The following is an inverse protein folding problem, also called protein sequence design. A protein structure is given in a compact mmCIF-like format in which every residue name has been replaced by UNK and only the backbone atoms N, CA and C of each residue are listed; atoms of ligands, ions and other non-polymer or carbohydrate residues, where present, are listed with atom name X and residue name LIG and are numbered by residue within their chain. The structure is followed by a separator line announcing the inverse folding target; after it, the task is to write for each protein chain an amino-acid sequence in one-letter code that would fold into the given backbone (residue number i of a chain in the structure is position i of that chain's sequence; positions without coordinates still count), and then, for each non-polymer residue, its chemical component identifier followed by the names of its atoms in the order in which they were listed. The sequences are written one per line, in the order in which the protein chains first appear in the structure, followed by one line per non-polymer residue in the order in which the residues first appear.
data_IF_245159080526
#
_entry.id   IF_245159080526
#
_cell.length_a   1.000
_cell.length_b   1.000
_cell.length_c   1.000
_cell.angle_alpha   90.00
_cell.angle_beta   90.00
_cell.angle_gamma   90.00
#
_symmetry.space_group_name_H-M   'P 1'
#
loop_
_entity.id
_entity.type
_entity.pdbx_description
1 polymer ?
#
# COMPACT_ATOMS: atom_id res chain seq x y z
N UNK A 1 -17.01 13.50 -18.87
CA UNK A 1 -15.24 13.59 -18.61
C UNK A 1 -14.79 12.05 -18.10
N UNK A 2 -13.94 11.60 -19.11
CA UNK A 2 -13.40 10.46 -18.42
C UNK A 2 -12.76 10.59 -16.74
N UNK A 3 -13.11 9.95 -15.78
CA UNK A 3 -12.25 10.14 -14.23
C UNK A 3 -10.49 9.96 -15.01
N UNK A 4 -9.79 10.78 -14.23
CA UNK A 4 -8.18 10.08 -14.81
C UNK A 4 -7.14 9.46 -13.03
N UNK A 5 -6.38 8.71 -13.25
CA UNK A 5 -5.49 8.47 -12.01
C UNK A 5 -4.36 8.72 -12.61
N UNK A 6 -3.44 8.79 -11.40
CA UNK A 6 -2.02 8.92 -11.58
C UNK A 6 -2.07 7.20 -11.02
N UNK A 7 -0.80 6.88 -11.75
CA UNK A 7 0.37 5.54 -11.17
C UNK A 7 1.52 5.90 -11.05
N UNK A 8 1.65 6.42 -9.70
CA UNK A 8 3.35 6.66 -9.39
C UNK A 8 4.85 5.42 -8.90
N UNK A 9 5.84 5.53 -9.40
CA UNK A 9 6.72 4.68 -8.54
C UNK A 9 7.32 5.32 -8.03
N UNK A 10 7.73 6.42 -8.19
CA UNK A 10 8.60 7.49 -7.41
C UNK A 10 9.85 7.24 -8.37
N UNK A 11 9.93 7.25 -9.46
CA UNK A 11 11.29 7.25 -10.33
C UNK A 11 12.39 8.24 -10.54
N UNK A 12 13.74 7.41 -10.07
CA UNK A 12 14.81 8.24 -9.84
C UNK A 12 15.04 8.16 -10.74
N UNK A 13 15.36 9.46 -11.71
CA UNK A 13 16.32 9.97 -13.08
C UNK A 13 17.46 9.99 -12.83
N UNK A 14 18.23 9.76 -13.68
CA UNK A 14 19.75 10.29 -13.51
C UNK A 14 19.94 11.77 -13.32
N UNK A 15 21.05 11.26 -13.08
CA UNK A 15 21.50 12.73 -11.92
C UNK A 15 20.40 12.93 -10.57
N UNK A 16 19.71 12.37 -10.49
CA UNK A 16 18.59 12.47 -8.98
C UNK A 16 19.26 11.71 -8.30
N UNK A 17 18.38 11.74 -7.23
CA UNK A 17 18.54 10.97 -5.63
C UNK A 17 16.53 10.26 -5.15
N UNK A 18 17.02 9.09 -4.73
CA UNK A 18 15.78 8.84 -4.11
C UNK A 18 14.91 9.42 -3.18
N UNK A 19 15.45 10.69 -2.41
CA UNK A 19 15.08 11.45 -1.56
C UNK A 19 14.47 12.42 -2.74
N UNK A 20 14.86 13.34 -3.82
CA UNK A 20 14.24 13.74 -4.78
C UNK A 20 12.86 13.67 -5.28
N UNK A 21 12.78 12.34 -5.51
CA UNK A 21 12.27 11.02 -6.18
C UNK A 21 11.12 11.67 -5.39
N UNK A 22 11.13 10.80 -4.16
CA UNK A 22 10.27 10.99 -3.62
C UNK A 22 9.21 12.56 -3.20
N UNK A 23 10.02 13.64 -3.41
CA UNK A 23 9.76 14.71 -2.90
C UNK A 23 8.95 15.18 -4.85
N UNK A 24 9.36 14.84 -5.90
CA UNK A 24 8.39 15.15 -6.47
C UNK A 24 7.16 14.42 -6.79
N UNK A 25 7.19 13.29 -6.27
CA UNK A 25 5.82 12.28 -5.87
C UNK A 25 5.08 13.46 -4.96
N UNK A 26 5.12 13.97 -4.46
CA UNK A 26 4.27 14.69 -3.55
C UNK A 26 4.02 15.83 -4.26
N UNK A 27 5.27 16.69 -5.07
CA UNK A 27 4.40 17.74 -5.57
C UNK A 27 3.75 17.10 -7.17
N UNK A 28 3.90 16.28 -7.37
CA UNK A 28 2.80 15.59 -8.59
C UNK A 28 1.48 15.29 -8.13
N UNK A 29 1.59 15.03 -6.97
CA UNK A 29 0.18 14.51 -5.95
C UNK A 29 -0.67 15.77 -5.78
N UNK A 30 0.49 17.08 -5.54
CA UNK A 30 -0.37 18.55 -4.90
C UNK A 30 -1.28 18.87 -6.67
N UNK A 31 -0.21 18.45 -7.56
CA UNK A 31 -0.70 19.00 -8.89
C UNK A 31 -2.09 18.45 -9.49
N UNK A 32 -1.96 16.96 -9.06
CA UNK A 32 -2.90 16.48 -9.50
C UNK A 32 -4.44 16.69 -8.82
N UNK A 33 -4.24 16.94 -7.18
CA UNK A 33 -5.55 17.32 -7.00
C UNK A 33 -6.17 18.82 -7.39
N UNK A 34 -4.74 19.68 -7.82
CA UNK A 34 -5.50 20.82 -8.26
C UNK A 34 -6.26 20.55 -9.48
N UNK A 35 -5.60 19.74 -10.68
CA UNK A 35 -6.19 19.29 -11.55
C UNK A 35 -7.66 18.76 -12.00
N UNK A 36 -7.52 18.18 -10.76
CA UNK A 36 -8.71 17.53 -10.57
C UNK A 36 -8.93 15.89 -10.95
N UNK A 37 -7.97 15.51 -10.80
CA UNK A 37 -7.49 13.68 -11.26
C UNK A 37 -8.70 12.91 -9.78
N UNK A 38 -9.02 12.16 -10.23
CA UNK A 38 -9.47 11.40 -9.23
C UNK A 38 -9.08 10.26 -8.19
N UNK A 39 -7.93 9.52 -8.29
CA UNK A 39 -7.01 9.03 -7.66
C UNK A 39 -5.61 9.19 -8.25
N UNK A 40 -4.78 8.44 -7.06
CA UNK A 40 -3.57 8.76 -6.89
C UNK A 40 -3.06 7.52 -6.28
N UNK A 41 -2.41 6.63 -7.38
CA UNK A 41 -1.94 5.30 -7.04
C UNK A 41 -0.29 5.08 -6.73
N UNK A 42 0.76 4.82 -5.50
CA UNK A 42 1.25 4.26 -4.78
C UNK A 42 2.12 2.92 -5.25
N UNK A 43 2.70 2.35 -5.93
CA UNK A 43 3.10 1.14 -6.25
C UNK A 43 4.10 0.68 -4.86
N UNK A 44 4.36 -0.63 -4.63
CA UNK A 44 5.42 -1.02 -3.89
C UNK A 44 6.34 -1.96 -4.81
N UNK A 45 7.66 -1.52 -4.77
CA UNK A 45 8.96 -2.23 -5.37
C UNK A 45 9.75 -2.05 -4.27
N UNK A 46 10.58 -3.06 -4.30
CA UNK A 46 12.02 -3.27 -3.42
C UNK A 46 13.04 -3.32 -4.12
N UNK A 47 14.18 -2.92 -3.73
CA UNK A 47 15.98 -3.13 -4.27
C UNK A 47 15.60 -2.71 -5.71
N UNK A 48 15.23 -1.92 -6.16
CA UNK A 48 15.34 -1.14 -6.96
C UNK A 48 16.00 0.55 -7.48
N UNK A 49 17.21 0.49 -7.61
CA UNK A 49 17.72 1.66 -7.54
C UNK A 49 16.91 2.74 -8.26
N UNK A 50 16.26 2.56 -9.60
CA UNK A 50 15.23 2.90 -10.51
C UNK A 50 14.21 4.07 -9.87
N UNK A 51 13.51 3.06 -8.32
CA UNK A 51 12.71 3.40 -7.89
C UNK A 51 12.72 3.67 -6.70
N UNK A 52 11.83 4.80 -6.05
CA UNK A 52 12.24 4.97 -4.83
C UNK A 52 10.84 4.54 -3.84
N UNK A 53 9.19 4.54 -4.60
CA UNK A 53 8.58 3.72 -3.57
C UNK A 53 8.65 2.33 -3.18
N UNK A 54 9.20 2.26 -1.64
CA UNK A 54 9.41 1.00 -0.98
C UNK A 54 8.12 0.54 0.02
N UNK A 55 7.74 1.81 0.19
CA UNK A 55 6.59 1.96 1.59
C UNK A 55 5.50 3.08 1.46
N UNK A 56 4.70 2.09 0.19
CA UNK A 56 3.33 3.05 -0.58
C UNK A 56 2.34 3.96 1.21
N UNK A 57 2.51 3.04 2.13
CA UNK A 57 1.54 3.38 3.29
C UNK A 57 2.11 4.73 3.98
N UNK A 58 3.39 5.18 4.08
CA UNK A 58 4.11 5.96 4.41
C UNK A 58 3.81 7.08 3.41
N UNK A 59 3.91 6.91 1.76
CA UNK A 59 3.81 7.92 0.90
C UNK A 59 2.05 8.36 1.01
N UNK A 60 0.87 7.42 0.99
CA UNK A 60 -0.38 7.66 0.89
C UNK A 60 -0.45 8.90 2.30
N UNK A 61 0.21 8.40 3.46
CA UNK A 61 -0.12 9.41 4.19
C UNK A 61 0.16 11.05 4.35
N UNK A 62 1.57 10.94 3.60
CA UNK A 62 2.31 12.61 3.25
C UNK A 62 1.29 13.00 1.97
N UNK A 63 0.58 12.54 1.19
CA UNK A 63 -0.04 12.99 -0.05
C UNK A 63 -1.04 13.35 0.59
N UNK A 64 -1.91 12.05 1.52
CA UNK A 64 -3.09 12.76 1.94
C UNK A 64 -3.30 14.38 2.74
N UNK A 65 -2.19 14.06 3.66
CA UNK A 65 -1.83 15.17 4.40
C UNK A 65 -1.89 16.77 3.80
N UNK A 66 -1.48 16.75 2.15
CA UNK A 66 -1.27 17.70 1.51
C UNK A 66 -2.03 17.87 0.30
N UNK A 67 -3.34 17.02 0.34
CA UNK A 67 -4.14 16.82 -0.69
C UNK A 67 -5.45 17.05 0.23
N UNK A 68 -6.60 17.55 -0.94
CA UNK A 68 -8.09 17.69 -0.22
C UNK A 68 -9.06 17.07 -0.89
N UNK A 69 -8.92 16.36 -2.39
CA UNK A 69 -10.16 15.85 -2.97
C UNK A 69 -9.64 14.34 -3.29
N UNK A 70 -8.12 14.83 -3.75
CA UNK A 70 -7.42 13.45 -4.18
C UNK A 70 -7.53 11.93 -3.65
N UNK A 71 -8.09 11.09 -3.97
CA UNK A 71 -8.23 10.20 -3.12
C UNK A 71 -6.86 9.04 -3.35
N UNK A 72 -6.39 8.22 -2.42
CA UNK A 72 -4.80 8.26 -2.35
C UNK A 72 -4.99 6.39 -2.15
N UNK A 73 -4.03 5.70 -2.77
CA UNK A 73 -4.16 4.62 -2.45
C UNK A 73 -2.86 3.30 -3.23
N UNK A 74 -2.72 2.38 -2.40
CA UNK A 74 -1.36 1.48 -3.07
C UNK A 74 -2.27 0.91 -4.50
N UNK A 75 -0.99 0.68 -5.51
CA UNK A 75 -1.31 0.34 -6.69
C UNK A 75 -0.16 -0.96 -7.01
N UNK A 76 -0.11 -2.07 -5.93
CA UNK A 76 -0.68 -2.17 -4.48
C UNK A 76 0.26 -2.82 -3.79
N UNK A 77 -0.20 -2.81 -2.50
CA UNK A 77 0.65 -3.23 -1.54
C UNK A 77 0.95 -4.85 -1.79
N UNK A 78 2.41 -5.39 -1.70
CA UNK A 78 2.60 -6.99 -2.17
C UNK A 78 2.40 -7.48 -1.39
N UNK A 79 1.09 -8.12 -0.63
CA UNK A 79 0.40 -8.29 0.12
C UNK A 79 1.16 -10.09 0.54
N UNK A 80 2.08 -10.93 -0.03
CA UNK A 80 3.16 -11.47 0.75
C UNK A 80 4.16 -11.16 0.92
N UNK A 81 4.61 -10.40 1.21
CA UNK A 81 5.72 -9.56 1.95
C UNK A 81 5.18 -8.78 3.23
N UNK A 82 3.84 -9.46 3.49
CA UNK A 82 3.14 -8.25 4.74
C UNK A 82 2.39 -9.42 5.40
N UNK A 83 2.22 -9.14 6.94
CA UNK A 83 1.29 -10.06 7.89
C UNK A 83 -0.13 -9.26 7.74
N UNK A 84 -1.30 -9.88 7.12
CA UNK A 84 -2.51 -9.07 6.63
C UNK A 84 -3.10 -7.96 7.74
N UNK A 85 -2.70 -8.55 9.34
CA UNK A 85 -3.27 -7.82 9.99
C UNK A 85 -2.68 -6.28 10.43
N UNK A 86 -1.03 -6.33 9.76
CA UNK A 86 -0.57 -5.00 9.85
C UNK A 86 -0.86 -3.86 8.73
N UNK A 87 -1.40 -5.13 7.76
CA UNK A 87 -1.80 -4.24 6.24
C UNK A 87 -3.42 -3.75 6.90
N UNK A 88 -3.89 -3.91 7.66
CA UNK A 88 -5.23 -3.82 8.05
C UNK A 88 -5.08 -2.78 8.70
N UNK A 89 -4.48 -2.73 9.60
CA UNK A 89 -3.84 -1.44 10.57
C UNK A 89 -3.81 -0.35 9.93
N UNK A 90 -2.58 -0.55 9.55
CA UNK A 90 -1.83 0.23 8.46
C UNK A 90 -3.18 1.55 8.11
N UNK A 91 -3.79 0.57 6.40
CA UNK A 91 -5.04 1.40 6.30
C UNK A 91 -5.97 1.68 6.98
N UNK A 92 -6.60 1.69 8.34
CA UNK A 92 -7.26 1.68 8.93
C UNK A 92 -6.75 2.96 10.08
N UNK A 93 -5.21 3.39 10.00
CA UNK A 93 -5.00 4.27 10.82
C UNK A 93 -5.39 5.44 9.59
N UNK A 94 -5.04 4.98 8.46
CA UNK A 94 -4.76 5.90 7.46
C UNK A 94 -6.52 6.24 6.98
N UNK A 95 -7.43 5.61 7.19
CA UNK A 95 -8.75 6.16 6.97
C UNK A 95 -9.14 6.72 8.34
N UNK A 96 -8.88 6.53 8.87
CA UNK A 96 -9.32 7.38 10.59
C UNK A 96 -8.55 8.88 10.19
N UNK A 97 -7.70 9.10 9.95
CA UNK A 97 -6.88 10.47 9.66
C UNK A 97 -7.50 11.06 8.70
N UNK A 98 -7.60 10.12 7.42
CA UNK A 98 -8.45 10.85 6.29
C UNK A 98 -9.73 10.20 5.46
N UNK A 99 -10.37 9.75 6.30
CA UNK A 99 -12.17 9.31 6.03
C UNK A 99 -11.98 9.62 4.59
N UNK A 100 -12.86 8.59 4.00
CA UNK A 100 -13.19 8.50 2.83
C UNK A 100 -11.89 8.66 1.76
N UNK A 101 -11.05 8.97 1.92
CA UNK A 101 -10.39 9.20 0.92
C UNK A 101 -8.96 8.19 0.24
N UNK A 102 -8.71 7.36 1.25
CA UNK A 102 -7.83 5.52 1.43
C UNK A 102 -8.56 4.84 0.00
N UNK A 103 -7.47 4.07 -0.06
CA UNK A 103 -7.70 2.69 -1.70
C UNK A 103 -7.04 2.08 -0.95
N UNK A 104 -7.26 0.98 -0.45
CA UNK A 104 -6.45 -0.20 -0.58
C UNK A 104 -6.15 -1.10 -1.63
N UNK A 105 -4.90 -0.93 -2.72
CA UNK A 105 -5.12 -2.55 -3.17
C UNK A 105 -3.29 -3.35 -3.36
N UNK A 106 -4.15 -4.74 -3.97
CA UNK A 106 -3.12 -5.61 -3.17
C UNK A 106 -2.48 -6.27 -4.61
N UNK A 107 -1.52 -6.44 -4.05
CA UNK A 107 -0.49 -7.00 -5.44
C UNK A 107 -0.14 -8.66 -5.14
N UNK A 108 -0.82 -9.52 -5.84
CA UNK A 108 0.19 -10.74 -5.50
C UNK A 108 1.57 -10.75 -5.68
N UNK A 109 2.53 -10.07 -6.60
CA UNK A 109 3.56 -10.20 -7.01
C UNK A 109 4.70 -9.96 -5.79
N UNK A 110 6.06 -10.81 -5.83
CA UNK A 110 7.03 -9.82 -4.62
C UNK A 110 7.07 -8.26 -4.52
N UNK A 111 7.18 -7.94 -5.94
CA UNK A 111 7.71 -6.43 -5.89
C UNK A 111 9.32 -6.18 -6.05
N UNK A 112 9.81 -7.29 -6.70
CA UNK A 112 11.30 -7.36 -6.79
C UNK A 112 11.56 -9.07 -6.72
N UNK A 113 13.30 -8.81 -7.12
CA UNK A 113 14.09 -9.96 -7.24
C UNK A 113 13.78 -11.05 -6.30
N UNK A 114 14.18 -12.76 -6.37
CA UNK A 114 14.51 -13.55 -5.40
C UNK A 114 15.08 -13.28 -4.15
N UNK A 115 16.31 -12.97 -4.17
CA UNK A 115 16.75 -12.55 -3.03
C UNK A 115 16.52 -11.78 -2.22
N UNK A 116 15.78 -10.44 -2.82
CA UNK A 116 15.43 -9.69 -2.49
C UNK A 116 14.07 -9.98 -1.44
N UNK A 117 12.91 -10.66 -2.35
CA UNK A 117 11.82 -11.49 -1.64
C UNK A 117 12.37 -12.31 -0.78
N UNK A 118 13.28 -12.84 -0.42
CA UNK A 118 13.90 -14.15 0.38
C UNK A 118 14.13 -13.16 1.68
N UNK A 119 14.88 -12.04 1.48
CA UNK A 119 15.54 -10.91 2.87
C UNK A 119 13.69 -10.60 3.79
N UNK A 120 12.64 -9.99 2.75
CA UNK A 120 11.77 -9.64 2.81
C UNK A 120 10.68 -10.71 3.81
N UNK A 121 10.73 -11.70 3.30
CA UNK A 121 9.89 -13.08 3.90
C UNK A 121 10.78 -14.22 5.04
N UNK A 122 12.23 -13.90 5.51
CA UNK A 122 13.23 -14.54 6.15
C UNK A 122 12.30 -15.48 7.13
N UNK A 123 11.13 -14.74 7.84
CA UNK A 123 10.76 -15.54 8.86
C UNK A 123 9.25 -15.98 8.70
N UNK A 124 8.60 -16.37 7.15
CA UNK A 124 7.53 -16.20 6.79
C UNK A 124 7.76 -18.26 5.87
N UNK A 125 7.42 -19.07 6.11
CA UNK A 125 6.82 -20.53 5.64
C UNK A 125 6.01 -20.68 4.52
N UNK A 126 6.59 -20.55 3.40
CA UNK A 126 5.84 -20.96 2.23
C UNK A 126 6.64 -20.27 0.83
N UNK A 127 5.78 -20.64 -0.03
CA UNK A 127 6.18 -19.66 -1.56
C UNK A 127 5.26 -18.64 -1.18
N UNK A 128 5.56 -17.35 -2.31
CA UNK A 128 4.69 -16.16 -2.38
C UNK A 128 3.80 -16.44 -3.39
N UNK A 129 3.15 -17.68 -4.10
CA UNK A 129 2.18 -17.92 -4.27
C UNK A 129 0.68 -19.26 -3.87
N UNK A 130 1.74 -19.61 -2.75
CA UNK A 130 0.98 -20.62 -1.92
C UNK A 130 -0.06 -20.13 -1.15
N UNK A 131 0.00 -18.61 -0.92
CA UNK A 131 -0.27 -18.69 0.57
C UNK A 131 -1.19 -17.07 0.53
N UNK A 132 -0.97 -16.57 -0.95
CA UNK A 132 -1.34 -15.47 -0.95
C UNK A 132 -3.25 -14.90 -1.13
N UNK A 133 -3.91 -16.62 -1.48
CA UNK A 133 -5.08 -16.28 -1.28
C UNK A 133 -5.65 -16.25 0.74
N UNK A 134 -4.90 -17.45 0.95
CA UNK A 134 -5.13 -17.02 2.41
C UNK A 134 -4.79 -16.20 3.12
N UNK A 135 -4.04 -15.25 2.66
CA UNK A 135 -3.63 -13.90 3.47
C UNK A 135 -4.72 -13.04 2.88
N UNK A 136 -5.41 -13.18 1.74
CA UNK A 136 -6.24 -12.14 1.15
C UNK A 136 -7.35 -12.89 1.76
N UNK A 137 -7.45 -13.43 2.43
CA UNK A 137 -8.85 -14.09 3.15
C UNK A 137 -9.00 -13.37 4.50
N UNK A 138 -7.76 -13.51 5.10
CA UNK A 138 -7.33 -13.42 6.64
C UNK A 138 -7.73 -12.15 6.44
N UNK A 139 -7.28 -11.01 5.69
CA UNK A 139 -7.36 -9.79 5.38
C UNK A 139 -8.93 -9.33 5.12
N UNK A 140 -9.29 -10.11 4.54
CA UNK A 140 -10.95 -9.56 4.53
C UNK A 140 -11.41 -10.18 5.58
N UNK A 141 -11.71 -10.76 6.50
CA UNK A 141 -11.96 -11.57 7.36
C UNK A 141 -11.66 -10.46 8.87
N UNK A 142 -10.30 -9.85 8.64
CA UNK A 142 -9.66 -8.72 9.26
C UNK A 142 -10.89 -7.73 9.33
N UNK A 143 -10.96 -7.26 8.24
CA UNK A 143 -11.84 -6.02 7.78
C UNK A 143 -13.10 -6.10 8.54
N UNK A 144 -13.79 -7.62 8.02
CA UNK A 144 -15.02 -7.92 8.63
C UNK A 144 -15.89 -8.20 9.38
N UNK A 145 -14.48 -8.58 10.39
CA UNK A 145 -14.68 -9.03 11.45
C UNK A 145 -15.13 -10.49 11.55
N UNK A 146 -14.76 -11.35 10.45
CA UNK A 146 -15.86 -12.06 9.74
C UNK A 146 -15.14 -14.15 10.22
N UNK A 147 -14.32 -13.81 11.20
CA UNK A 147 -13.88 -15.38 11.72
C UNK A 147 -14.55 -16.22 12.85
N UNK A 148 -15.23 -17.07 12.21
CA UNK A 148 -16.12 -18.09 12.36
C UNK A 148 -15.86 -18.79 13.90
N UNK A 149 -16.82 -18.99 14.71
CA UNK A 149 -16.35 -19.45 16.14
C UNK A 149 -15.49 -20.39 16.38
N UNK A 150 -14.58 -20.65 16.97
CA UNK A 150 -13.55 -21.55 17.20
C UNK A 150 -12.06 -21.30 16.33
N UNK A 151 -12.31 -20.06 15.89
CA UNK A 151 -11.19 -19.76 14.84
C UNK A 151 -10.36 -18.92 15.59
N UNK A 152 -8.81 -19.31 15.67
CA UNK A 152 -8.06 -18.64 16.95
C UNK A 152 -8.15 -17.30 16.97
N UNK A 153 -8.11 -16.70 15.77
CA UNK A 153 -8.36 -15.03 15.51
C UNK A 153 -9.17 -14.44 15.63
N UNK A 154 -10.36 -14.93 16.05
CA UNK A 154 -11.68 -14.72 16.49
C UNK A 154 -11.99 -13.42 16.96
N UNK A 155 -11.07 -13.04 18.14
CA UNK A 155 -10.83 -12.16 18.85
C UNK A 155 -9.60 -11.15 18.72
N UNK A 156 -9.15 -11.43 17.61
CA UNK A 156 -8.16 -10.56 16.76
C UNK A 156 -8.22 -9.35 16.08
N UNK A 157 -8.64 -8.36 16.58
CA UNK A 157 -9.31 -6.88 15.55
C UNK A 157 -8.36 -6.19 15.32
N UNK A 158 -7.93 -5.57 13.83
CA UNK A 158 -7.14 -4.56 13.38
C UNK A 158 -7.72 -3.05 13.68
N UNK A 159 -6.96 -2.60 14.61
CA UNK A 159 -6.64 -1.13 15.22
C UNK A 159 -6.40 -0.19 14.55
N UNK A 160 -7.37 1.32 14.64
CA UNK A 160 -8.63 1.10 15.07
C UNK A 160 -9.58 1.05 14.85
N UNK A 161 -10.82 0.28 15.46
CA UNK A 161 -11.66 0.21 15.47
C UNK A 161 -12.85 1.38 15.25
N UNK A 162 -13.10 1.32 13.57
CA UNK A 162 -13.98 2.21 12.83
C UNK A 162 -15.32 1.97 12.72
#
# INVERSE_FOLDING_TARGET
MVPLSVLDLSPVTSGSSGTQALRNSLDLAELADRLGYTRYWLAEHHNLASIASAAPEIMIGQIAARTRRLRVGSGGVMLPNHAPLMVAERFKVLEALFPGRIDLGIGRAPGTDPVTSLALRMRQQGSADDDFLERLQELLLLETRGYPEGHPFRNVQAMPST
#
